data_IF_424970732801
#
_entry.id   IF_424970732801
#
_cell.length_a   1.000
_cell.length_b   1.000
_cell.length_c   1.000
_cell.angle_alpha   90.00
_cell.angle_beta   90.00
_cell.angle_gamma   90.00
#
_symmetry.space_group_name_H-M   'P 1'
#
loop_
_entity.id
_entity.type
_entity.pdbx_description
1 polymer ?
#
# COMPACT_ATOMS: atom_id res chain seq x y z
N UNK A 1 -15.29 12.33 -10.52
CA UNK A 1 -13.87 12.43 -10.40
C UNK A 1 -13.36 11.14 -10.54
N UNK A 2 -12.02 11.11 -11.59
CA UNK A 2 -11.70 10.12 -12.27
C UNK A 2 -10.36 9.33 -10.90
N UNK A 3 -10.85 7.56 -10.63
CA UNK A 3 -10.89 6.97 -9.48
C UNK A 3 -9.29 7.24 -8.95
N UNK A 4 -8.38 7.68 -10.01
CA UNK A 4 -6.99 7.18 -10.21
C UNK A 4 -6.43 8.64 -9.23
N UNK A 5 -7.28 9.94 -9.47
CA UNK A 5 -7.12 11.26 -8.69
C UNK A 5 -7.05 10.93 -7.31
N UNK A 6 -8.06 10.06 -7.19
CA UNK A 6 -8.67 10.29 -4.91
C UNK A 6 -7.35 8.62 -4.53
N UNK A 7 -6.61 7.93 -5.61
CA UNK A 7 -5.80 6.96 -5.15
C UNK A 7 -4.35 7.35 -5.03
N UNK A 8 -4.08 8.64 -5.76
CA UNK A 8 -2.75 9.16 -6.07
C UNK A 8 -2.70 10.46 -4.78
N UNK A 9 -3.58 11.04 -4.47
CA UNK A 9 -3.98 11.84 -3.17
C UNK A 9 -4.00 10.93 -1.56
N UNK A 10 -4.42 10.02 -1.52
CA UNK A 10 -4.54 9.23 -0.55
C UNK A 10 -3.12 8.48 -0.49
N UNK A 11 -2.34 8.01 -1.50
CA UNK A 11 -1.70 7.03 -1.12
C UNK A 11 -0.04 8.49 -0.89
N UNK A 12 -0.21 9.50 -1.46
CA UNK A 12 0.75 10.39 -0.69
C UNK A 12 0.44 11.26 0.85
N UNK A 13 -1.00 11.27 1.14
CA UNK A 13 -1.47 11.74 2.33
C UNK A 13 -0.97 10.88 3.23
N UNK A 14 -0.67 9.28 3.17
CA UNK A 14 -0.67 8.74 4.16
C UNK A 14 0.82 7.69 3.72
N UNK A 15 1.78 7.79 2.85
CA UNK A 15 2.54 7.34 2.30
C UNK A 15 3.89 7.24 3.54
N UNK A 16 3.91 8.81 3.86
CA UNK A 16 4.90 8.55 5.19
C UNK A 16 4.78 8.18 6.49
N UNK A 17 3.14 7.76 6.74
CA UNK A 17 2.60 6.87 7.94
C UNK A 17 3.00 5.55 7.72
N UNK A 18 2.15 4.91 6.50
CA UNK A 18 2.86 3.57 6.45
C UNK A 18 4.58 3.22 6.02
N UNK A 19 5.11 3.98 5.38
CA UNK A 19 6.35 3.65 5.28
C UNK A 19 7.15 3.53 6.85
N UNK A 20 6.56 4.75 7.75
CA UNK A 20 6.56 4.08 9.19
C UNK A 20 6.61 3.18 10.05
N UNK A 21 5.85 2.20 9.35
CA UNK A 21 5.12 1.04 10.25
C UNK A 21 5.99 0.00 10.27
N UNK A 22 6.65 -0.73 11.11
CA UNK A 22 7.88 -2.00 10.54
C UNK A 22 7.60 -3.07 9.97
N UNK A 23 8.75 -3.13 8.93
CA UNK A 23 7.93 -4.29 8.33
C UNK A 23 7.99 -3.54 6.94
N UNK A 24 7.30 -2.51 6.76
CA UNK A 24 7.02 -1.51 5.21
C UNK A 24 8.13 -1.26 4.72
N UNK A 25 8.35 -1.47 2.71
CA UNK A 25 9.25 -1.51 2.42
C UNK A 25 9.52 -0.51 1.28
N UNK A 26 7.91 -0.38 0.99
CA UNK A 26 7.15 0.85 0.13
C UNK A 26 4.94 0.15 0.06
N UNK A 27 5.31 1.60 -0.79
CA UNK A 27 3.67 1.89 -0.81
C UNK A 27 3.45 2.82 -2.81
N UNK A 28 2.76 1.80 -3.43
CA UNK A 28 2.06 2.08 -4.45
C UNK A 28 0.85 1.84 -5.09
N UNK A 29 0.48 2.91 -5.92
CA UNK A 29 -0.41 2.41 -6.66
C UNK A 29 -0.46 0.94 -7.45
N UNK A 30 -1.51 0.38 -7.32
CA UNK A 30 -1.86 -0.72 -8.00
C UNK A 30 -3.29 -1.33 -8.52
N UNK A 31 -4.00 -2.66 -8.70
CA UNK A 31 -4.94 -3.19 -8.56
C UNK A 31 -5.32 -4.21 -7.89
N UNK A 32 -6.74 -4.44 -7.24
CA UNK A 32 -6.51 -5.81 -7.15
C UNK A 32 -6.84 -6.68 -8.47
N UNK A 33 -6.98 -8.02 -7.76
CA UNK A 33 -7.00 -9.40 -8.36
C UNK A 33 -8.29 -9.03 -9.38
N UNK A 34 -8.95 -8.16 -8.97
CA UNK A 34 -10.41 -8.20 -9.91
C UNK A 34 -10.54 -6.65 -10.80
N UNK A 35 -9.43 -6.31 -10.72
CA UNK A 35 -8.86 -4.59 -11.88
C UNK A 35 -9.30 -3.94 -11.08
N UNK A 36 -9.75 -4.18 -9.72
CA UNK A 36 -10.14 -2.58 -8.60
C UNK A 36 -8.89 -2.03 -8.30
N UNK A 37 -8.70 -1.16 -8.96
CA UNK A 37 -8.02 0.64 -7.99
C UNK A 37 -8.02 0.23 -6.88
N UNK A 38 -6.10 0.34 -5.96
CA UNK A 38 -6.08 -0.01 -4.86
C UNK A 38 -4.64 0.40 -4.17
N UNK A 39 -4.43 0.14 -3.15
CA UNK A 39 -3.38 0.96 -2.50
C UNK A 39 -2.19 -0.28 -1.85
N UNK A 40 -1.08 -0.46 -2.69
CA UNK A 40 -0.47 -1.84 -2.61
C UNK A 40 0.85 -1.68 -1.58
N UNK A 41 0.80 -1.79 -0.19
CA UNK A 41 1.70 -1.94 0.87
C UNK A 41 2.67 -3.03 0.73
N UNK A 42 4.19 -2.32 0.42
CA UNK A 42 5.01 -3.79 0.47
C UNK A 42 5.55 -3.87 1.70
N UNK A 43 5.69 -5.37 2.34
CA UNK A 43 5.87 -5.69 3.22
C UNK A 43 7.23 -6.70 3.24
N UNK A 44 8.04 -6.81 4.54
CA UNK A 44 8.83 -7.76 4.60
C UNK A 44 7.78 -8.94 5.14
N UNK A 45 8.27 -9.85 5.28
CA UNK A 45 7.65 -11.62 5.44
C UNK A 45 6.97 -11.43 7.21
N UNK A 46 8.29 -11.01 7.49
CA UNK A 46 8.25 -10.58 9.29
C UNK A 46 7.11 -9.74 9.84
N UNK A 47 6.57 -8.68 8.91
CA UNK A 47 6.13 -7.48 9.29
C UNK A 47 4.50 -8.00 9.50
N UNK A 48 4.63 -7.34 10.42
CA UNK A 48 3.01 -7.38 10.91
C UNK A 48 1.76 -6.72 10.60
N UNK A 49 0.96 -7.93 9.39
CA UNK A 49 0.38 -7.47 8.60
C UNK A 49 -1.08 -6.91 9.59
N UNK A 50 -1.22 -7.01 10.50
CA UNK A 50 -2.64 -6.30 11.48
C UNK A 50 -2.05 -4.70 11.34
N UNK A 51 -1.26 -4.30 11.34
CA UNK A 51 -0.99 -2.67 11.76
C UNK A 51 -0.93 -2.21 9.80
N UNK A 52 -1.60 -3.21 9.16
CA UNK A 52 -1.54 -2.30 7.57
C UNK A 52 -3.14 -2.24 7.67
N UNK A 53 -3.73 -0.77 7.55
CA UNK A 53 -5.49 -0.55 7.00
C UNK A 53 -5.59 -1.08 6.15
N UNK A 54 -6.31 -1.85 6.02
CA UNK A 54 -7.05 -2.48 4.81
C UNK A 54 -8.15 -1.44 4.21
N UNK A 55 -8.36 -0.08 4.04
CA UNK A 55 -8.58 0.93 3.37
C UNK A 55 -7.74 2.20 3.96
N UNK A 56 -7.72 3.44 2.97
CA UNK A 56 -7.66 4.66 3.41
C UNK A 56 -8.06 5.56 2.28
N UNK A 57 -9.01 6.28 3.25
CA UNK A 57 -9.79 7.48 2.52
C UNK A 57 -10.67 6.78 1.37
N UNK A 58 -11.29 5.77 1.84
CA UNK A 58 -12.07 4.54 1.15
C UNK A 58 -11.88 4.10 0.06
N UNK A 59 -10.35 4.03 -0.39
CA UNK A 59 -9.31 3.39 -1.25
C UNK A 59 -9.16 2.39 -0.63
N UNK A 60 -9.38 0.88 -1.39
CA UNK A 60 -8.55 -0.24 -0.26
C UNK A 60 -6.96 -0.38 -0.22
N UNK A 61 -6.57 -0.69 0.68
CA UNK A 61 -5.31 -0.84 0.16
C UNK A 61 -5.11 -2.49 0.95
N UNK A 62 -3.57 -3.17 0.25
CA UNK A 62 -3.58 -4.73 0.60
C UNK A 62 -1.91 -4.54 0.86
N UNK A 63 -1.93 -5.30 2.07
CA UNK A 63 -0.51 -5.88 2.15
C UNK A 63 -0.19 -7.27 1.04
N UNK A 64 1.66 -6.37 0.37
CA UNK A 64 1.68 -7.74 -0.36
C UNK A 64 3.35 -8.08 0.40
N UNK A 65 3.21 -9.06 0.75
CA UNK A 65 4.55 -9.65 1.52
C UNK A 65 5.74 -10.12 0.38
N UNK A 66 6.78 -9.35 0.11
CA UNK A 66 7.99 -9.61 -1.26
C UNK A 66 8.85 -9.80 -0.01
N UNK A 67 9.73 -10.89 -1.11
CA UNK A 67 10.89 -11.25 -0.86
C UNK A 67 11.61 -9.61 -0.81
N UNK A 68 12.60 -9.51 -0.16
CA UNK A 68 13.92 -8.67 0.38
C UNK A 68 13.89 -7.62 -1.01
N UNK A 69 13.41 -6.25 -1.52
CA UNK A 69 13.51 -5.55 -2.50
C UNK A 69 14.49 -5.17 -2.62
N UNK A 70 15.86 -5.62 -3.01
CA UNK A 70 16.92 -5.47 -3.54
C UNK A 70 17.21 -4.65 -4.77
N UNK A 71 17.32 -3.73 -4.30
CA UNK A 71 17.10 -2.44 -5.72
C UNK A 71 18.86 -2.96 -6.32
N UNK A 72 18.69 -2.91 -7.21
CA UNK A 72 20.28 -3.27 -8.66
C UNK A 72 20.32 -1.70 -8.90
#
# INVERSE_FOLDING_TARGET
MSSERAIDHALRLHESRLMAIPGVQGVAEGETATGDAAIIVYVDKDAHLGSIPAALEGVPARAHVDDPFTAQ
#
